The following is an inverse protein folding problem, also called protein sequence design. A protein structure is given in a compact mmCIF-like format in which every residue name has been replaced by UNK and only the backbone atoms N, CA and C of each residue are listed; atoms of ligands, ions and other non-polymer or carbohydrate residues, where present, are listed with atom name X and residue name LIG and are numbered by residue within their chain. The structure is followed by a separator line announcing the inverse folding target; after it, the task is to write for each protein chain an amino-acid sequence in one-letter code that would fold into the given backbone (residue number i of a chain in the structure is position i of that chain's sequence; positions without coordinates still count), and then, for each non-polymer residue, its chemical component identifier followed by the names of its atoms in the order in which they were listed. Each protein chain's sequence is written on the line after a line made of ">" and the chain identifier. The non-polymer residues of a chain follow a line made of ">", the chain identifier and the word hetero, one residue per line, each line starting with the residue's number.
data_IF_331917598943
#
_entry.id   IF_331917598943
#
_cell.length_a   1.000
_cell.length_b   1.000
_cell.length_c   1.000
_cell.angle_alpha   90.00
_cell.angle_beta   90.00
_cell.angle_gamma   90.00
#
_symmetry.space_group_name_H-M   'P 1'
#
loop_
_entity.id
_entity.type
_entity.pdbx_description
1 polymer ?
#
# COMPACT_ATOMS: atom_id res chain seq x y z
N UNK A 1 43.21 -10.36 57.68
CA UNK A 1 43.88 -10.62 56.97
C UNK A 1 43.01 -11.68 56.08
N UNK A 2 43.29 -13.18 56.90
CA UNK A 2 42.65 -14.08 56.07
C UNK A 2 41.01 -13.45 56.26
N UNK A 3 40.50 -13.38 57.15
CA UNK A 3 39.00 -12.74 57.39
C UNK A 3 38.57 -11.80 56.72
N UNK A 4 39.46 -10.82 56.46
CA UNK A 4 39.11 -9.73 55.50
C UNK A 4 38.59 -10.07 53.81
N UNK A 5 40.11 -10.71 53.94
CA UNK A 5 40.25 -11.54 52.01
C UNK A 5 38.70 -12.10 51.54
N UNK A 6 38.04 -12.98 52.95
CA UNK A 6 36.93 -13.94 52.64
C UNK A 6 35.40 -12.45 52.51
N UNK A 7 35.83 -11.48 53.60
CA UNK A 7 34.72 -10.92 53.68
C UNK A 7 33.87 -9.81 52.20
N UNK A 8 36.11 -9.31 51.44
CA UNK A 8 36.05 -8.95 50.38
C UNK A 8 34.82 -9.68 49.20
N UNK A 9 35.62 -10.94 49.00
CA UNK A 9 34.98 -12.10 48.33
C UNK A 9 33.63 -12.18 48.78
N UNK A 10 33.31 -12.14 49.61
CA UNK A 10 31.28 -12.42 49.48
C UNK A 10 30.80 -11.33 49.62
N UNK A 11 31.50 -9.92 49.56
CA UNK A 11 31.04 -8.91 49.15
C UNK A 11 30.76 -8.54 47.78
N UNK A 12 32.10 -9.42 46.67
CA UNK A 12 31.74 -9.22 45.32
C UNK A 12 30.93 -9.92 44.72
N UNK A 13 31.01 -11.21 45.29
CA UNK A 13 29.78 -12.23 45.13
C UNK A 13 28.02 -11.60 44.95
N UNK A 14 28.04 -10.84 45.92
CA UNK A 14 26.72 -10.61 46.58
C UNK A 14 26.58 -9.19 45.24
N UNK A 15 27.67 -8.43 44.70
CA UNK A 15 27.19 -7.49 44.10
C UNK A 15 26.79 -7.98 42.50
N UNK A 16 27.70 -9.28 42.34
CA UNK A 16 27.30 -9.94 41.04
C UNK A 16 26.16 -10.67 41.01
N UNK A 17 25.86 -11.39 42.33
CA UNK A 17 24.34 -12.16 42.40
C UNK A 17 23.35 -10.85 42.09
N UNK A 18 23.77 -9.53 42.68
CA UNK A 18 22.90 -8.44 42.43
C UNK A 18 22.48 -8.69 40.75
N UNK A 19 23.67 -8.00 40.49
CA UNK A 19 23.96 -7.65 38.80
C UNK A 19 22.83 -8.54 38.19
N UNK A 20 23.56 -10.27 38.15
CA UNK A 20 23.01 -10.83 37.39
C UNK A 20 21.33 -11.48 37.74
N UNK A 21 20.74 -11.15 38.89
CA UNK A 21 19.31 -11.06 38.95
C UNK A 21 18.68 -9.94 38.33
N UNK A 22 19.04 -8.91 38.30
CA UNK A 22 18.57 -7.70 37.71
C UNK A 22 18.98 -7.64 36.29
N UNK A 23 19.41 -8.11 35.68
CA UNK A 23 19.70 -8.68 34.53
C UNK A 23 18.85 -9.80 33.92
N UNK A 24 18.34 -10.57 34.82
CA UNK A 24 17.38 -11.84 34.19
C UNK A 24 15.91 -11.41 34.43
N UNK A 25 15.96 -10.39 35.18
CA UNK A 25 14.31 -9.72 35.45
C UNK A 25 14.09 -8.82 34.22
N UNK A 26 15.67 -7.77 33.47
CA UNK A 26 14.99 -7.59 32.68
C UNK A 26 15.32 -8.27 31.49
N UNK A 27 15.87 -9.34 30.72
CA UNK A 27 15.35 -10.53 29.68
C UNK A 27 14.14 -10.93 30.04
N UNK A 28 13.74 -11.43 31.55
CA UNK A 28 12.56 -11.78 31.24
C UNK A 28 11.20 -11.23 31.01
N UNK A 29 11.77 -9.27 31.64
CA UNK A 29 10.60 -8.66 31.15
C UNK A 29 10.24 -8.16 29.42
N UNK A 30 11.57 -8.52 28.49
CA UNK A 30 11.61 -8.23 27.23
C UNK A 30 11.27 -9.20 26.73
N UNK A 31 10.98 -10.87 27.51
CA UNK A 31 10.68 -11.73 26.57
C UNK A 31 9.11 -11.83 26.89
N UNK A 32 8.34 -11.28 28.18
CA UNK A 32 7.27 -11.14 28.32
C UNK A 32 6.54 -10.32 27.08
N UNK A 33 7.13 -9.01 27.33
CA UNK A 33 6.67 -8.05 26.18
C UNK A 33 6.77 -8.51 24.48
N UNK A 34 7.76 -9.09 24.45
CA UNK A 34 7.85 -9.63 23.06
C UNK A 34 6.27 -10.59 22.68
N UNK A 35 6.39 -11.68 23.73
CA UNK A 35 5.08 -11.91 23.91
C UNK A 35 3.96 -11.62 23.78
N UNK A 36 3.89 -10.64 24.31
CA UNK A 36 2.39 -9.66 24.29
C UNK A 36 2.50 -9.46 22.51
N UNK A 37 3.27 -9.05 22.15
CA UNK A 37 3.20 -8.39 20.26
C UNK A 37 3.09 -9.61 20.17
N UNK A 38 3.69 -10.52 20.04
CA UNK A 38 3.30 -12.11 19.13
C UNK A 38 2.07 -12.36 19.38
N UNK A 39 1.35 -12.03 20.23
CA UNK A 39 0.00 -12.46 20.13
C UNK A 39 -1.04 -11.34 19.28
N UNK A 40 -0.66 -10.34 19.16
CA UNK A 40 -1.48 -9.67 18.20
C UNK A 40 -1.47 -10.01 16.30
N UNK A 41 0.04 -10.83 16.59
CA UNK A 41 0.24 -11.35 15.01
C UNK A 41 -0.23 -12.96 14.93
N UNK A 42 -0.75 -13.50 16.01
CA UNK A 42 -0.88 -15.08 16.00
C UNK A 42 -2.05 -14.95 17.30
N UNK A 43 -3.66 -15.33 16.47
CA UNK A 43 -4.73 -15.22 17.19
C UNK A 43 -5.14 -16.93 17.86
N UNK A 44 -3.82 -17.62 18.06
CA UNK A 44 -3.58 -18.89 18.76
C UNK A 44 -2.33 -19.03 19.11
N UNK A 45 -2.10 -20.18 20.03
CA UNK A 45 -0.82 -20.41 20.77
C UNK A 45 0.27 -20.77 19.95
N UNK A 46 0.68 -20.08 19.05
CA UNK A 46 1.82 -19.78 18.11
C UNK A 46 3.28 -19.44 18.84
N UNK A 47 4.18 -19.13 17.73
CA UNK A 47 5.65 -19.15 18.64
C UNK A 47 5.91 -18.75 20.09
N UNK A 48 6.83 -18.94 20.72
CA UNK A 48 6.61 -17.53 21.59
C UNK A 48 8.61 -17.87 22.00
N UNK A 49 9.07 -16.47 22.61
CA UNK A 49 9.93 -16.65 22.96
C UNK A 49 10.27 -16.79 24.46
N UNK A 50 11.22 -17.73 24.89
CA UNK A 50 11.41 -17.91 26.31
C UNK A 50 13.13 -17.71 26.51
N UNK A 51 13.28 -16.86 27.83
CA UNK A 51 15.11 -16.56 28.16
C UNK A 51 15.45 -17.98 28.40
N UNK A 52 17.01 -17.96 27.63
CA UNK A 52 17.49 -18.96 28.11
C UNK A 52 18.47 -18.15 29.56
N UNK A 53 19.47 -19.43 30.46
CA UNK A 53 20.09 -18.98 31.14
C UNK A 53 21.42 -18.33 30.73
N UNK A 54 21.72 -18.44 29.28
CA UNK A 54 22.72 -18.08 28.87
C UNK A 54 22.37 -16.48 28.34
N UNK A 55 21.32 -15.87 28.66
CA UNK A 55 20.96 -14.56 28.23
C UNK A 55 20.26 -14.50 26.75
N UNK A 56 20.27 -15.44 26.41
CA UNK A 56 19.80 -15.62 24.76
C UNK A 56 18.40 -16.33 25.07
N UNK A 57 18.03 -15.95 24.09
CA UNK A 57 16.08 -16.29 23.66
C UNK A 57 16.37 -17.26 22.59
N UNK A 58 15.57 -18.36 23.16
CA UNK A 58 14.92 -19.79 22.43
C UNK A 58 13.81 -19.09 21.60
N UNK A 59 13.48 -19.91 20.81
CA UNK A 59 11.59 -19.57 20.12
C UNK A 59 11.33 -21.22 20.44
N UNK A 60 10.28 -21.40 20.81
CA UNK A 60 9.60 -22.42 20.90
C UNK A 60 7.96 -22.41 20.55
N UNK A 61 6.97 -23.44 19.91
CA UNK A 61 6.07 -23.52 19.45
C UNK A 61 5.44 -24.88 20.37
N UNK A 62 4.99 -24.38 21.11
CA UNK A 62 4.40 -25.20 21.98
C UNK A 62 5.05 -25.33 23.41
N UNK A 63 5.62 -27.10 23.56
CA UNK A 63 6.60 -27.60 23.93
C UNK A 63 8.22 -27.81 23.76
N UNK A 64 8.17 -27.63 22.37
CA UNK A 64 9.16 -27.87 21.08
C UNK A 64 10.47 -26.54 20.85
N UNK A 65 11.28 -26.70 20.42
CA UNK A 65 12.25 -25.55 19.95
C UNK A 65 11.83 -25.62 18.48
N UNK A 66 11.14 -24.33 17.89
CA UNK A 66 10.63 -23.75 16.43
C UNK A 66 12.44 -24.12 15.90
N UNK A 67 12.37 -24.76 14.67
CA UNK A 67 13.39 -24.82 13.66
C UNK A 67 13.28 -24.43 12.83
N UNK A 68 12.01 -24.56 12.11
CA UNK A 68 11.10 -23.98 10.62
C UNK A 68 10.43 -23.05 10.87
N UNK A 69 10.53 -21.72 11.06
CA UNK A 69 10.28 -20.29 10.82
C UNK A 69 9.57 -20.50 9.32
N UNK A 70 8.73 -20.14 8.94
CA UNK A 70 7.80 -19.20 7.87
C UNK A 70 8.66 -17.91 7.96
N UNK A 71 8.45 -17.34 6.64
CA UNK A 71 9.12 -15.63 6.56
C UNK A 71 7.52 -14.87 7.35
N UNK A 72 6.00 -15.58 7.47
CA UNK A 72 5.60 -14.25 8.35
C UNK A 72 6.04 -14.58 9.75
N UNK A 73 6.55 -15.78 10.05
CA UNK A 73 6.60 -15.95 11.45
C UNK A 73 8.13 -15.20 12.24
N UNK A 74 9.08 -15.27 10.95
CA UNK A 74 10.60 -14.26 10.72
C UNK A 74 10.12 -12.84 11.50
N UNK A 75 8.99 -12.52 9.89
CA UNK A 75 9.06 -10.96 10.26
C UNK A 75 7.76 -10.64 11.93
N UNK A 76 7.01 -11.55 12.16
CA UNK A 76 6.50 -11.37 13.22
C UNK A 76 7.12 -11.05 14.48
N UNK A 77 8.09 -11.70 14.59
CA UNK A 77 9.51 -12.13 15.53
C UNK A 77 9.98 -10.87 15.58
N UNK A 78 10.61 -10.69 14.37
CA UNK A 78 11.48 -8.91 14.31
C UNK A 78 10.74 -7.76 14.56
N UNK A 79 9.41 -7.78 14.13
CA UNK A 79 8.79 -6.81 14.62
C UNK A 79 8.18 -6.58 16.12
N UNK A 80 7.66 -7.77 16.64
CA UNK A 80 7.71 -8.11 18.24
C UNK A 80 8.87 -7.55 18.77
N UNK A 81 9.76 -8.03 18.34
CA UNK A 81 10.80 -7.38 19.00
C UNK A 81 12.06 -6.12 18.78
N UNK A 82 11.42 -5.72 18.17
CA UNK A 82 11.47 -4.41 17.71
C UNK A 82 10.71 -3.14 18.47
N UNK A 83 8.98 -3.59 18.35
CA UNK A 83 8.36 -3.33 19.06
C UNK A 83 8.91 -2.84 20.86
N UNK A 84 8.88 -4.22 21.18
CA UNK A 84 9.36 -4.41 22.63
C UNK A 84 10.62 -3.36 22.82
N UNK A 85 11.70 -3.71 22.21
CA UNK A 85 13.05 -2.26 21.71
C UNK A 85 12.85 -1.07 22.23
N UNK A 86 11.75 -0.33 21.16
CA UNK A 86 11.33 1.11 21.25
C UNK A 86 10.85 1.73 22.71
N UNK A 87 10.24 0.12 23.92
CA UNK A 87 9.68 0.48 25.48
C UNK A 87 10.68 0.40 26.34
N UNK A 88 12.18 -0.02 25.80
CA UNK A 88 13.23 -0.29 26.76
C UNK A 88 13.91 1.45 27.35
N UNK A 89 14.35 0.98 28.64
CA UNK A 89 14.91 2.11 29.12
C UNK A 89 14.43 3.22 29.13
N UNK A 90 13.23 2.60 29.64
CA UNK A 90 12.14 4.30 30.10
C UNK A 90 12.35 5.54 28.94
N UNK A 91 11.97 4.74 27.40
CA UNK A 91 12.06 5.34 26.45
C UNK A 91 10.45 5.89 26.59
N UNK A 92 10.44 6.77 26.07
CA UNK A 92 9.06 7.80 25.82
C UNK A 92 8.82 7.69 24.54
N UNK A 93 7.60 6.69 24.32
CA UNK A 93 6.95 6.30 22.19
C UNK A 93 7.13 7.78 21.44
N UNK A 94 6.45 9.19 22.72
CA UNK A 94 5.96 10.50 22.03
C UNK A 94 7.11 11.19 21.40
N UNK A 95 8.82 10.53 22.11
CA UNK A 95 9.52 11.95 21.80
C UNK A 95 10.65 11.01 20.82
N UNK A 96 10.19 9.96 20.42
CA UNK A 96 10.82 8.75 19.41
C UNK A 96 10.64 9.30 17.57
N UNK A 97 11.41 9.31 17.60
CA UNK A 97 11.12 8.89 15.27
C UNK A 97 11.52 7.80 15.39
N UNK A 98 10.48 6.78 14.35
CA UNK A 98 10.51 5.75 13.93
C UNK A 98 10.34 6.04 12.40
N UNK A 99 11.62 4.82 11.74
CA UNK A 99 11.44 4.33 10.70
C UNK A 99 11.30 2.58 10.37
N UNK A 100 10.36 2.52 9.52
CA UNK A 100 10.20 0.94 9.45
C UNK A 100 10.21 1.05 7.75
N UNK A 101 10.89 0.29 7.28
CA UNK A 101 11.54 -0.10 5.80
C UNK A 101 11.12 -1.64 5.79
N UNK A 102 10.48 -1.39 4.46
CA UNK A 102 9.73 -2.13 3.55
C UNK A 102 9.20 -2.92 4.27
N UNK A 103 8.22 -3.18 5.17
CA UNK A 103 7.74 -4.02 6.43
C UNK A 103 6.90 -5.31 5.72
N UNK A 104 6.45 -5.52 4.73
CA UNK A 104 5.98 -6.43 3.94
C UNK A 104 6.88 -7.20 2.76
N UNK A 105 6.68 -8.42 2.99
CA UNK A 105 7.10 -9.45 1.81
C UNK A 105 6.23 -9.68 0.93
N UNK A 106 6.67 -9.27 -0.43
CA UNK A 106 4.92 -8.87 -1.69
C UNK A 106 4.15 -10.05 -1.65
N UNK A 107 4.73 -11.84 -1.25
CA UNK A 107 3.88 -12.84 -1.65
C UNK A 107 2.70 -13.18 -0.63
N UNK A 108 2.65 -12.79 0.25
CA UNK A 108 1.23 -12.85 1.34
C UNK A 108 0.45 -11.98 1.62
N UNK A 109 -0.90 -11.82 1.23
CA UNK A 109 -1.81 -10.85 1.68
C UNK A 109 -2.35 -11.34 2.87
N UNK A 110 -2.50 -12.17 3.26
CA UNK A 110 -2.38 -12.32 4.64
C UNK A 110 -1.63 -12.07 5.53
N UNK A 111 -0.53 -11.75 5.39
CA UNK A 111 0.35 -11.45 6.19
C UNK A 111 0.21 -9.91 5.94
N UNK A 112 -0.13 -9.15 4.98
CA UNK A 112 -0.05 -7.61 4.81
C UNK A 112 -0.70 -7.04 5.81
N UNK A 113 -2.04 -7.45 5.99
CA UNK A 113 -3.06 -6.75 7.13
C UNK A 113 -2.39 -7.51 8.34
N UNK A 114 -2.12 -8.47 9.05
CA UNK A 114 -1.65 -8.36 10.24
C UNK A 114 -0.36 -7.65 10.39
N UNK A 115 0.49 -7.04 10.01
CA UNK A 115 1.81 -6.37 9.63
C UNK A 115 0.72 -4.78 9.84
N UNK A 116 -0.24 -4.51 8.90
CA UNK A 116 -0.70 -3.27 8.78
C UNK A 116 -1.76 -3.13 9.96
N UNK A 117 -2.12 -4.18 10.76
CA UNK A 117 -2.88 -3.94 12.31
C UNK A 117 -2.09 -3.56 13.15
N UNK A 118 -1.07 -4.33 12.92
CA UNK A 118 0.23 -3.96 14.31
C UNK A 118 1.03 -2.66 14.23
N UNK A 119 1.20 -2.35 12.88
CA UNK A 119 1.65 -1.05 13.15
C UNK A 119 0.52 -0.14 13.89
N UNK A 120 -0.15 -0.12 12.98
CA UNK A 120 -1.33 0.67 13.54
C UNK A 120 -1.83 0.83 15.13
N UNK A 121 -1.58 -0.57 15.61
CA UNK A 121 -2.45 -0.88 16.99
C UNK A 121 -1.01 -0.31 18.16
N UNK A 122 0.20 -0.32 17.25
CA UNK A 122 1.40 0.09 18.62
C UNK A 122 1.93 1.79 18.06
N UNK A 123 1.74 2.26 16.56
CA UNK A 123 1.98 3.60 16.55
C UNK A 123 0.82 4.43 16.96
N UNK A 124 -0.30 3.90 16.75
CA UNK A 124 -1.90 5.28 16.49
C UNK A 124 -3.01 4.39 17.67
N UNK A 125 -3.04 5.65 17.98
CA UNK A 125 -4.57 5.41 18.66
C UNK A 125 -5.54 5.94 18.14
N UNK A 126 -7.13 5.68 18.01
CA UNK A 126 -8.18 6.41 17.93
C UNK A 126 -8.71 7.15 18.73
N UNK A 127 -8.62 8.08 18.93
CA UNK A 127 -9.27 9.16 19.73
C UNK A 127 -10.27 10.10 18.83
N UNK A 128 -11.05 10.48 19.41
CA UNK A 128 -12.01 12.15 18.96
C UNK A 128 -12.18 11.96 17.77
N UNK A 129 -12.79 10.71 16.39
CA UNK A 129 -12.78 9.91 15.09
C UNK A 129 -11.59 10.40 14.30
N UNK A 130 -10.04 10.49 14.65
CA UNK A 130 -8.73 11.03 14.26
C UNK A 130 -7.70 9.83 14.98
N UNK A 131 -6.85 9.29 14.09
CA UNK A 131 -5.96 8.35 14.34
C UNK A 131 -4.86 9.35 14.56
N UNK A 132 -4.29 8.94 15.90
CA UNK A 132 -3.10 10.29 16.85
C UNK A 132 -1.96 9.30 16.73
N UNK A 133 -1.08 9.87 16.09
CA UNK A 133 0.24 9.04 16.19
C UNK A 133 0.96 8.85 17.48
N UNK A 134 1.41 7.41 18.01
CA UNK A 134 1.74 7.75 19.56
C UNK A 134 2.96 8.29 19.47
N UNK A 135 3.68 8.19 18.18
CA UNK A 135 5.35 8.88 18.55
C UNK A 135 5.25 9.72 17.86
N UNK A 136 6.74 10.61 18.13
CA UNK A 136 6.86 11.96 17.25
C UNK A 136 6.78 11.93 16.28
N UNK A 137 7.45 11.04 15.55
CA UNK A 137 6.89 10.65 14.03
C UNK A 137 7.69 9.14 13.44
N UNK A 138 6.30 8.89 12.28
CA UNK A 138 6.60 7.62 11.88
C UNK A 138 6.66 7.85 10.76
N UNK A 139 8.11 7.06 9.58
CA UNK A 139 8.03 6.85 8.31
C UNK A 139 7.83 5.40 8.48
N UNK A 140 7.13 5.02 7.20
CA UNK A 140 6.79 3.76 6.37
C UNK A 140 7.43 3.98 5.05
N UNK A 141 8.42 2.85 4.64
CA UNK A 141 8.69 3.04 3.04
C UNK A 141 8.20 1.45 2.75
N UNK A 142 7.86 1.14 1.54
CA UNK A 142 7.50 -0.12 1.37
C UNK A 142 7.22 0.51 -0.33
N UNK A 143 7.59 -1.07 -1.23
CA UNK A 143 7.39 -1.19 -2.84
C UNK A 143 5.86 -1.55 -2.68
N UNK A 144 4.95 -2.07 -1.90
CA UNK A 144 3.63 -2.73 -1.54
C UNK A 144 2.35 -1.81 -1.92
N UNK A 145 2.06 -1.32 -3.22
CA UNK A 145 0.89 -0.19 -3.06
C UNK A 145 -0.03 -0.73 -2.37
N UNK A 146 -0.68 -1.65 -2.44
CA UNK A 146 -1.31 -1.93 -1.47
C UNK A 146 -1.70 -1.71 -0.36
N UNK A 147 -0.34 -2.10 0.16
CA UNK A 147 0.46 -1.95 1.93
C UNK A 147 0.53 -0.17 1.68
N UNK A 148 0.34 0.39 1.10
CA UNK A 148 0.85 1.69 0.98
C UNK A 148 -0.90 2.62 0.76
N UNK A 149 -1.92 1.95 0.37
CA UNK A 149 -2.93 2.21 0.13
C UNK A 149 -3.78 2.21 1.70
N UNK A 150 -3.65 0.76 1.69
CA UNK A 150 -4.12 0.99 3.77
C UNK A 150 -3.83 1.99 4.69
N UNK A 151 -2.73 2.82 4.46
CA UNK A 151 -2.59 3.69 5.35
C UNK A 151 -2.99 5.27 4.95
N UNK A 152 -3.22 5.38 3.36
CA UNK A 152 -3.72 6.84 2.90
C UNK A 152 -4.94 6.89 3.22
N UNK A 153 -6.18 5.82 3.43
CA UNK A 153 -7.13 5.55 3.71
C UNK A 153 -7.94 6.31 5.31
N UNK A 154 -6.84 6.39 6.33
CA UNK A 154 -7.61 6.74 7.74
C UNK A 154 -6.42 7.71 8.18
N UNK A 155 -5.19 8.14 7.55
CA UNK A 155 -4.56 9.39 7.68
C UNK A 155 -4.07 10.23 7.31
N UNK A 156 -4.06 11.66 7.59
CA UNK A 156 -3.88 12.98 7.40
C UNK A 156 -2.55 13.01 6.61
N UNK A 157 -2.02 11.96 6.24
CA UNK A 157 -0.51 11.81 5.45
C UNK A 157 -0.32 12.33 4.27
N UNK A 158 0.97 13.36 4.36
CA UNK A 158 1.72 13.25 3.25
C UNK A 158 2.28 12.00 2.45
N UNK A 159 2.84 11.38 1.29
CA UNK A 159 2.99 10.71 0.30
C UNK A 159 3.90 10.86 0.03
N UNK A 160 5.18 10.25 -0.63
CA UNK A 160 6.09 10.15 -1.04
C UNK A 160 6.56 9.24 -1.92
N UNK A 161 6.86 9.25 -3.24
CA UNK A 161 7.73 8.45 -4.32
C UNK A 161 9.40 8.30 -4.36
N UNK A 162 10.28 7.44 -4.08
CA UNK A 162 11.55 7.39 -4.80
C UNK A 162 11.04 6.85 -6.13
N UNK A 163 11.62 7.61 -6.86
CA UNK A 163 11.64 8.03 -7.88
C UNK A 163 13.70 7.86 -8.51
N UNK A 164 13.89 6.86 -9.12
CA UNK A 164 15.56 6.43 -9.93
C UNK A 164 15.27 7.30 -11.17
N UNK A 165 16.68 8.00 -11.37
CA UNK A 165 16.81 9.02 -12.28
C UNK A 165 18.47 8.14 -12.87
N UNK A 166 18.35 7.82 -13.62
CA UNK A 166 19.42 7.10 -14.71
C UNK A 166 19.76 8.62 -15.80
N UNK A 167 20.70 9.05 -14.94
CA UNK A 167 21.92 9.84 -16.46
C UNK A 167 22.87 9.06 -16.38
N UNK A 168 23.44 9.47 -17.53
CA UNK A 168 24.53 8.83 -18.27
C UNK A 168 25.69 8.56 -17.90
N UNK A 169 26.02 8.98 -16.67
CA UNK A 169 27.46 9.14 -15.57
C UNK A 169 27.36 8.74 -14.59
N UNK A 170 25.39 8.88 -13.79
CA UNK A 170 25.38 9.25 -12.41
C UNK A 170 23.99 8.31 -12.48
N UNK A 171 23.63 7.35 -11.55
CA UNK A 171 22.39 7.13 -10.72
C UNK A 171 21.83 8.10 -9.59
N UNK A 172 20.89 8.66 -9.90
CA UNK A 172 20.19 9.39 -8.78
C UNK A 172 19.31 8.95 -8.19
N UNK A 173 18.49 8.94 -6.63
CA UNK A 173 16.97 8.72 -6.26
C UNK A 173 16.34 10.04 -6.00
N UNK A 174 15.45 10.66 -6.19
CA UNK A 174 14.86 11.71 -5.80
C UNK A 174 13.31 11.53 -5.07
N UNK A 175 13.07 11.99 -3.80
CA UNK A 175 11.91 11.78 -3.20
C UNK A 175 11.09 13.19 -3.65
N UNK A 176 10.27 12.71 -4.21
CA UNK A 176 9.07 13.34 -5.03
C UNK A 176 7.37 13.38 -3.96
N UNK A 177 6.94 14.47 -3.78
CA UNK A 177 6.09 14.36 -2.85
C UNK A 177 4.70 13.42 -3.73
N UNK A 178 4.30 12.79 -3.34
CA UNK A 178 3.11 11.81 -4.08
C UNK A 178 1.65 12.34 -4.40
N UNK A 179 1.73 13.32 -5.37
CA UNK A 179 1.12 14.16 -6.04
C UNK A 179 0.14 13.32 -6.66
N UNK A 180 0.43 12.36 -6.65
CA UNK A 180 0.26 10.96 -7.54
C UNK A 180 -1.40 10.74 -8.08
N UNK A 181 -2.09 10.21 -9.57
CA UNK A 181 -3.03 9.26 -9.78
C UNK A 181 -3.76 8.24 -8.03
N UNK A 182 -2.38 7.96 -7.66
CA UNK A 182 -2.35 6.67 -6.45
C UNK A 182 -3.57 7.17 -5.64
N UNK A 183 -3.11 8.28 -4.64
CA UNK A 183 -3.93 9.11 -3.56
C UNK A 183 -5.56 9.75 -4.22
N UNK A 184 -4.99 10.21 -5.75
CA UNK A 184 -6.29 11.15 -6.28
C UNK A 184 -7.36 9.63 -6.32
N UNK A 185 -7.31 9.00 -7.06
CA UNK A 185 -8.12 7.73 -7.73
C UNK A 185 -8.11 6.01 -6.45
N UNK A 186 -9.04 6.31 -6.27
CA UNK A 186 -9.53 5.02 -5.42
C UNK A 186 -9.06 3.58 -5.99
N UNK A 187 -8.93 4.01 -7.64
CA UNK A 187 -8.75 2.52 -8.03
C UNK A 187 -8.24 2.91 -9.89
N UNK A 188 -7.62 2.11 -10.30
CA UNK A 188 -7.25 2.65 -11.69
C UNK A 188 -8.40 2.72 -12.75
N UNK A 189 -9.45 1.81 -12.39
CA UNK A 189 -10.91 1.75 -12.85
C UNK A 189 -11.17 3.48 -13.22
N UNK A 190 -11.31 4.23 -11.80
CA UNK A 190 -11.89 5.91 -11.49
C UNK A 190 -10.98 6.05 -12.25
N UNK A 191 -9.77 5.86 -12.40
CA UNK A 191 -8.37 7.19 -13.11
C UNK A 191 -9.09 6.81 -14.64
N UNK A 192 -9.15 5.94 -15.29
CA UNK A 192 -8.78 5.60 -16.72
C UNK A 192 -10.09 5.95 -16.80
N UNK A 193 -11.78 6.07 -15.75
CA UNK A 193 -12.91 7.05 -16.48
C UNK A 193 -12.58 8.57 -16.44
N UNK A 194 -11.29 9.33 -15.78
CA UNK A 194 -11.07 10.38 -15.50
C UNK A 194 -10.49 11.25 -16.64
N UNK A 195 -9.74 10.36 -17.30
CA UNK A 195 -8.75 10.63 -18.45
C UNK A 195 -10.03 11.09 -19.86
N UNK A 196 -10.82 9.70 -19.80
CA UNK A 196 -12.27 9.64 -20.52
C UNK A 196 -13.06 11.05 -20.43
N UNK A 197 -13.42 11.01 -19.02
CA UNK A 197 -14.04 12.32 -18.66
C UNK A 197 -13.50 13.87 -19.11
N UNK A 198 -12.10 14.13 -18.58
CA UNK A 198 -11.61 15.11 -18.91
C UNK A 198 -11.80 15.24 -20.49
N UNK A 199 -11.43 14.37 -20.93
CA UNK A 199 -11.66 14.71 -22.51
C UNK A 199 -12.81 14.78 -23.28
N UNK A 200 -13.67 14.28 -22.68
CA UNK A 200 -14.88 14.81 -23.48
C UNK A 200 -15.65 15.99 -22.76
N UNK A 201 -14.59 16.41 -21.47
CA UNK A 201 -15.70 17.64 -20.85
C UNK A 201 -14.75 18.91 -20.92
N UNK A 202 -13.41 18.65 -21.24
CA UNK A 202 -12.30 19.54 -21.49
C UNK A 202 -12.68 20.72 -22.84
N UNK A 203 -12.66 21.90 -22.70
CA UNK A 203 -12.68 22.72 -23.91
C UNK A 203 -11.54 22.76 -24.46
N UNK A 204 -10.69 22.98 -24.24
CA UNK A 204 -9.01 22.77 -24.28
C UNK A 204 -8.65 22.22 -25.85
N UNK A 205 -7.61 21.91 -26.27
CA UNK A 205 -7.35 21.37 -27.67
C UNK A 205 -7.25 19.98 -27.15
N UNK A 206 -8.17 18.95 -27.74
CA UNK A 206 -8.47 17.79 -27.63
C UNK A 206 -7.58 17.12 -28.59
N UNK A 207 -6.81 17.78 -29.71
CA UNK A 207 -5.56 17.18 -30.42
C UNK A 207 -4.19 17.40 -29.99
N UNK A 208 -4.46 17.55 -28.77
CA UNK A 208 -2.78 17.52 -28.24
C UNK A 208 -2.26 16.03 -28.44
N UNK A 209 -1.26 15.64 -29.55
CA UNK A 209 -0.94 14.36 -30.24
C UNK A 209 -0.75 13.25 -28.75
N UNK A 210 -0.17 13.46 -27.83
CA UNK A 210 -0.39 12.55 -26.27
C UNK A 210 -1.82 11.87 -25.89
N UNK A 211 -2.69 13.13 -25.97
CA UNK A 211 -4.40 12.67 -25.39
C UNK A 211 -4.48 11.53 -26.10
N UNK A 212 -4.59 12.10 -27.92
CA UNK A 212 -4.89 11.26 -28.78
C UNK A 212 -4.21 9.66 -28.57
N UNK A 213 -2.93 9.47 -28.62
CA UNK A 213 -2.01 8.24 -28.84
C UNK A 213 -2.61 7.20 -27.50
N UNK A 214 -2.95 7.43 -26.57
CA UNK A 214 -3.23 6.52 -25.67
C UNK A 214 -4.79 6.49 -25.06
N UNK A 215 -5.33 7.20 -25.73
CA UNK A 215 -6.92 7.37 -25.65
C UNK A 215 -7.51 5.95 -25.81
N UNK A 216 -7.15 5.28 -27.02
CA UNK A 216 -7.80 4.16 -27.12
C UNK A 216 -7.36 2.83 -26.37
N UNK A 217 -6.32 2.93 -25.83
CA UNK A 217 -5.74 1.76 -24.26
C UNK A 217 -6.61 1.97 -23.32
N UNK A 218 -6.89 3.54 -23.29
CA UNK A 218 -7.54 4.09 -22.18
C UNK A 218 -8.92 3.47 -21.80
N UNK A 219 -9.46 3.37 -23.05
CA UNK A 219 -10.68 2.99 -23.73
C UNK A 219 -11.25 1.86 -23.11
N UNK A 220 -10.27 0.83 -24.12
CA UNK A 220 -10.28 -0.84 -23.81
C UNK A 220 -10.15 -0.81 -22.12
N UNK A 221 -8.83 -0.76 -21.47
CA UNK A 221 -8.98 -0.86 -20.04
C UNK A 221 -10.29 -0.77 -19.36
N UNK A 222 -10.35 0.22 -19.83
CA UNK A 222 -11.92 1.24 -19.03
C UNK A 222 -13.27 -0.24 -19.26
N UNK A 223 -13.45 -0.31 -20.66
CA UNK A 223 -14.68 -1.09 -20.89
C UNK A 223 -14.28 -2.46 -20.76
N UNK A 224 -13.51 -3.18 -20.87
CA UNK A 224 -13.36 -4.40 -20.31
C UNK A 224 -13.33 -4.58 -18.81
N UNK A 225 -13.06 -3.93 -18.16
CA UNK A 225 -12.73 -3.56 -16.29
C UNK A 225 -14.43 -3.55 -16.85
N UNK A 226 -15.29 -2.95 -16.60
CA UNK A 226 -16.54 -2.44 -16.69
C UNK A 226 -17.28 -3.84 -16.64
N UNK A 227 -16.93 -4.62 -18.20
CA UNK A 227 -18.05 -5.49 -18.81
C UNK A 227 -17.74 -7.18 -17.69
N UNK A 228 -16.09 -6.91 -17.31
CA UNK A 228 -15.60 -7.76 -16.46
C UNK A 228 -16.54 -7.80 -14.64
N UNK A 229 -16.55 -7.10 -14.22
CA UNK A 229 -17.30 -6.61 -13.28
C UNK A 229 -18.83 -6.48 -12.93
N UNK A 230 -19.31 -6.12 -14.32
CA UNK A 230 -20.94 -5.74 -14.29
C UNK A 230 -21.54 -7.06 -15.23
N UNK A 231 -20.94 -7.70 -15.82
CA UNK A 231 -21.57 -9.30 -16.94
C UNK A 231 -20.71 -10.18 -16.35
N UNK A 232 -20.24 -10.55 -15.15
CA UNK A 232 -18.75 -11.24 -14.70
C UNK A 232 -17.97 -11.93 -16.09
N UNK A 233 -18.11 -11.40 -17.21
CA UNK A 233 -17.40 -11.88 -18.24
C UNK A 233 -15.99 -12.25 -18.40
N UNK A 234 -15.58 -13.27 -18.58
CA UNK A 234 -14.27 -13.49 -18.52
C UNK A 234 -13.33 -13.67 -20.51
N UNK A 235 -13.98 -12.77 -21.03
CA UNK A 235 -14.19 -12.91 -22.49
C UNK A 235 -13.56 -11.50 -22.89
N UNK A 236 -12.92 -12.17 -24.19
CA UNK A 236 -12.43 -10.83 -24.17
C UNK A 236 -12.95 -9.05 -24.85
N UNK A 237 -12.68 -8.09 -25.00
CA UNK A 237 -13.47 -7.35 -25.39
C UNK A 237 -14.36 -7.52 -27.08
N UNK A 238 -13.37 -8.31 -27.58
CA UNK A 238 -14.10 -8.32 -28.74
C UNK A 238 -15.41 -9.26 -29.28
N UNK A 239 -15.10 -9.70 -27.92
CA UNK A 239 -16.33 -11.02 -27.83
C UNK A 239 -18.03 -10.45 -26.83
N UNK A 240 -17.68 -9.85 -26.21
CA UNK A 240 -18.68 -9.51 -25.39
C UNK A 240 -18.82 -7.90 -25.33
N UNK A 241 -17.89 -7.03 -26.11
CA UNK A 241 -18.26 -5.22 -26.50
C UNK A 241 -20.21 -4.67 -26.85
N UNK A 242 -20.87 -6.44 -27.53
CA UNK A 242 -22.20 -6.10 -27.66
C UNK A 242 -22.98 -5.92 -26.74
N UNK A 243 -22.61 -7.02 -25.51
CA UNK A 243 -23.47 -6.85 -24.17
C UNK A 243 -23.90 -5.50 -23.87
N UNK A 244 -22.87 -4.29 -24.19
CA UNK A 244 -22.62 -3.04 -23.69
C UNK A 244 -23.21 -2.03 -24.45
N UNK A 245 -22.78 -2.16 -25.75
CA UNK A 245 -23.32 -1.56 -27.21
C UNK A 245 -24.27 -2.21 -27.58
N UNK A 246 -25.59 -2.37 -27.93
CA UNK A 246 -26.47 -2.88 -28.26
C UNK A 246 -26.88 -2.33 -30.19
N UNK A 247 -25.99 -1.26 -30.60
CA UNK A 247 -26.10 -0.90 -31.92
C UNK A 247 -24.90 -1.39 -32.66
N UNK A 248 -25.31 -2.14 -33.61
CA UNK A 248 -24.32 -2.79 -34.29
C UNK A 248 -23.29 -1.41 -35.20
N UNK A 249 -23.53 -0.82 -35.53
CA UNK A 249 -22.67 0.18 -36.20
C UNK A 249 -21.49 0.74 -34.97
N UNK A 250 -22.22 1.25 -33.83
CA UNK A 250 -21.53 1.90 -33.15
C UNK A 250 -20.69 0.80 -31.99
N UNK A 251 -21.44 -0.16 -32.16
CA UNK A 251 -20.11 -1.46 -31.82
C UNK A 251 -19.15 -1.09 -32.36
N UNK A 252 -19.41 -2.09 -33.44
CA UNK A 252 -17.85 -1.86 -34.50
C UNK A 252 -17.48 -1.00 -34.22
N UNK A 253 -17.53 0.31 -34.42
CA UNK A 253 -16.83 1.70 -34.38
C UNK A 253 -15.92 1.76 -33.22
N UNK A 254 -16.17 1.50 -32.07
CA UNK A 254 -15.90 1.10 -30.56
C UNK A 254 -15.23 -0.14 -30.70
N UNK A 255 -15.10 -0.98 -31.01
CA UNK A 255 -14.60 -2.52 -30.93
C UNK A 255 -13.04 -2.04 -32.17
N UNK A 256 -13.44 -1.65 -33.20
CA UNK A 256 -12.46 -1.33 -34.12
C UNK A 256 -11.40 -0.37 -33.58
N UNK A 257 -11.84 1.02 -33.06
CA UNK A 257 -11.19 1.46 -32.68
C UNK A 257 -10.15 1.20 -31.44
N UNK A 258 -10.87 0.36 -30.32
CA UNK A 258 -9.93 -0.06 -29.30
C UNK A 258 -9.28 -1.51 -29.67
N UNK A 259 -9.71 -1.94 -30.69
CA UNK A 259 -8.76 -3.10 -31.07
C UNK A 259 -7.77 -2.39 -31.93
N UNK A 260 -7.55 -1.98 -32.83
CA UNK A 260 -6.89 -1.56 -34.28
C UNK A 260 -5.71 -0.52 -33.69
N UNK A 261 -6.18 0.54 -32.69
CA UNK A 261 -5.33 1.18 -31.87
C UNK A 261 -4.60 1.21 -30.69
N UNK A 262 -4.98 0.03 -30.01
CA UNK A 262 -4.14 -0.48 -28.84
C UNK A 262 -3.55 -1.47 -28.83
N UNK A 263 -3.02 -2.26 -30.46
CA UNK A 263 -2.03 -2.72 -30.73
C UNK A 263 -1.19 -2.42 -31.96
N UNK A 264 -0.37 -2.72 -31.74
CA UNK A 264 1.21 -2.14 -32.30
C UNK A 264 1.46 -3.67 -33.48
N UNK A 265 0.43 -4.17 -34.20
CA UNK A 265 0.67 -5.20 -34.64
C UNK A 265 0.66 -5.18 -36.32
N UNK A 266 0.64 -3.70 -36.90
CA UNK A 266 0.54 -3.52 -38.15
C UNK A 266 1.53 -1.89 -38.53
N UNK A 267 2.64 -2.15 -39.16
CA UNK A 267 3.13 -0.96 -39.86
C UNK A 267 2.59 0.32 -39.95
N UNK A 268 1.14 0.23 -40.66
CA UNK A 268 0.52 1.10 -40.33
C UNK A 268 0.17 2.11 -39.24
N UNK A 269 0.03 0.91 -38.17
CA UNK A 269 -0.41 1.63 -36.65
C UNK A 269 1.22 2.58 -36.00
N UNK A 270 2.08 2.07 -36.49
CA UNK A 270 3.40 3.04 -36.66
C UNK A 270 3.26 4.37 -36.68
N UNK A 271 2.37 5.06 -37.83
CA UNK A 271 2.59 6.08 -38.25
C UNK A 271 1.22 6.87 -38.04
N UNK A 272 -0.05 6.18 -37.91
CA UNK A 272 -1.65 7.08 -37.70
C UNK A 272 -2.16 6.92 -36.12
N UNK A 273 -2.30 8.11 -35.88
CA UNK A 273 -2.87 8.54 -34.98
C UNK A 273 -4.48 8.75 -35.24
N UNK A 274 -5.32 8.25 -34.37
CA UNK A 274 -6.46 8.30 -34.59
C UNK A 274 -6.88 9.89 -34.46
N UNK A 275 -8.18 9.85 -35.52
CA UNK A 275 -8.60 10.82 -36.15
C UNK A 275 -9.19 11.80 -34.38
N UNK A 276 -9.46 13.00 -33.83
CA UNK A 276 -10.12 13.63 -33.34
C UNK A 276 -11.64 13.80 -33.23
N UNK A 277 -11.69 13.29 -34.34
CA UNK A 277 -13.18 13.31 -34.52
C UNK A 277 -13.83 12.14 -34.19
N UNK A 278 -12.92 10.77 -35.31
CA UNK A 278 -13.32 9.19 -34.92
C UNK A 278 -13.22 8.98 -33.00
N UNK A 279 -11.87 9.84 -32.38
CA UNK A 279 -11.56 9.82 -31.16
C UNK A 279 -13.05 10.27 -29.84
N UNK A 280 -13.50 11.40 -30.14
CA UNK A 280 -14.79 11.72 -29.84
C UNK A 280 -15.79 11.44 -30.07
N UNK A 281 -16.24 10.58 -31.72
CA UNK A 281 -17.25 9.67 -31.49
C UNK A 281 -17.36 8.66 -30.82
N UNK A 282 -16.06 7.56 -30.58
CA UNK A 282 -15.91 6.21 -29.98
C UNK A 282 -15.92 7.37 -28.53
N UNK A 283 -15.57 7.81 -27.79
CA UNK A 283 -15.69 7.88 -26.27
C UNK A 283 -17.40 8.57 -25.80
N UNK A 284 -18.05 9.26 -26.91
CA UNK A 284 -19.48 9.71 -26.64
C UNK A 284 -20.16 8.17 -26.70
N UNK A 285 -19.93 6.92 -27.55
CA UNK A 285 -20.23 5.88 -27.84
C UNK A 285 -20.55 5.27 -26.44
N UNK A 286 -18.89 5.38 -26.24
CA UNK A 286 -18.91 4.46 -24.60
C UNK A 286 -19.44 5.00 -23.32
N UNK A 287 -19.41 6.73 -23.40
CA UNK A 287 -20.14 6.91 -22.34
C UNK A 287 -21.62 7.04 -22.04
N UNK A 288 -22.17 6.99 -23.34
CA UNK A 288 -23.68 7.31 -23.54
C UNK A 288 -24.32 5.67 -23.71
N UNK A 289 -23.53 4.34 -23.79
CA UNK A 289 -23.37 2.98 -23.62
C UNK A 289 -23.76 2.57 -22.12
N UNK A 290 -22.31 3.57 -21.28
CA UNK A 290 -22.42 3.41 -20.07
C UNK A 290 -23.43 3.73 -19.55
N UNK A 291 -24.06 4.97 -19.38
CA UNK A 291 -24.86 6.03 -18.87
C UNK A 291 -26.25 5.03 -19.31
N UNK A 292 -26.21 4.73 -20.11
CA UNK A 292 -27.81 4.19 -20.62
C UNK A 292 -27.87 2.29 -19.83
N UNK A 293 -27.13 1.59 -19.75
CA UNK A 293 -26.65 0.31 -19.24
C UNK A 293 -26.76 0.25 -17.38
N UNK A 294 -25.75 1.52 -16.85
CA UNK A 294 -25.87 1.54 -15.43
C UNK A 294 -25.97 2.78 -14.99
N UNK A 295 -27.17 4.00 -15.17
CA UNK A 295 -27.10 5.28 -14.86
C UNK A 295 -26.53 5.49 -13.50
N UNK A 296 -26.82 4.77 -12.53
CA UNK A 296 -26.35 5.52 -10.98
C UNK A 296 -25.19 4.69 -10.65
N UNK A 297 -24.05 3.79 -11.80
CA UNK A 297 -22.74 3.30 -11.29
C UNK A 297 -22.06 5.06 -12.03
N UNK A 298 -22.67 5.11 -13.55
CA UNK A 298 -21.97 6.31 -14.42
C UNK A 298 -21.66 7.44 -12.95
N UNK A 299 -22.70 7.97 -12.68
CA UNK A 299 -22.95 9.04 -11.95
C UNK A 299 -22.02 9.40 -10.98
N UNK A 300 -21.92 7.97 -9.95
CA UNK A 300 -21.04 7.76 -9.33
C UNK A 300 -19.63 7.77 -9.52
N UNK A 301 -18.94 7.30 -10.97
CA UNK A 301 -18.47 7.65 -11.19
C UNK A 301 -17.47 9.09 -11.43
N UNK A 302 -18.73 9.58 -11.97
CA UNK A 302 -18.83 11.28 -12.34
C UNK A 302 -18.43 11.86 -11.00
N UNK A 303 -19.07 11.85 -10.09
CA UNK A 303 -18.92 12.09 -8.37
C UNK A 303 -17.52 11.65 -7.98
N UNK A 304 -17.00 10.40 -8.47
CA UNK A 304 -15.80 10.04 -7.31
C UNK A 304 -14.85 10.85 -8.17
N UNK A 305 -14.75 11.56 -9.53
CA UNK A 305 -13.75 12.31 -10.19
C UNK A 305 -14.17 13.84 -10.15
N UNK A 306 -15.48 14.27 -9.67
CA UNK A 306 -15.62 15.43 -9.28
C UNK A 306 -15.08 16.33 -7.72
N UNK A 307 -14.96 15.40 -7.11
CA UNK A 307 -14.84 15.16 -5.46
C UNK A 307 -13.72 15.54 -5.77
N UNK A 308 -12.35 14.89 -6.15
CA UNK A 308 -10.68 15.59 -6.53
C UNK A 308 -10.44 16.15 -7.26
N UNK A 309 -11.15 16.78 -7.82
CA UNK A 309 -11.06 18.35 -8.70
C UNK A 309 -11.48 19.07 -7.41
N UNK A 310 -12.53 19.04 -6.20
CA UNK A 310 -12.81 20.08 -5.77
C UNK A 310 -11.97 20.30 -4.36
N UNK A 311 -11.06 19.17 -3.81
CA UNK A 311 -10.22 19.03 -2.75
C UNK A 311 -8.80 20.03 -3.17
N UNK A 312 -8.70 19.86 -4.71
CA UNK A 312 -7.52 20.76 -4.93
C UNK A 312 -8.03 22.19 -5.15
N UNK A 313 -9.05 23.10 -5.76
CA UNK A 313 -9.34 24.23 -5.15
C UNK A 313 -9.32 24.62 -3.84
N UNK A 314 -9.59 23.93 -2.66
CA UNK A 314 -9.80 24.44 -1.16
C UNK A 314 -7.85 24.52 -1.04
N UNK A 315 -7.40 23.54 -1.17
CA UNK A 315 -5.80 23.82 -0.73
C UNK A 315 -4.69 24.74 -1.41
N UNK A 316 -5.14 25.38 -2.87
CA UNK A 316 -4.48 26.55 -2.98
C UNK A 316 -5.11 27.93 -3.05
N UNK A 317 -6.10 27.71 -1.68
CA UNK A 317 -6.42 28.77 -1.36
C UNK A 317 -6.26 29.35 0.65
N UNK A 318 -5.36 28.18 1.01
CA UNK A 318 -4.98 28.09 2.45
C UNK A 318 -3.72 28.61 2.35
#
# INVERSE_FOLDING_TARGET
>A
MLLESERTKIEKDKEEIGKIKAQLDESGKGAEKVNEYLKIFFEKDNIKIEPTEDKKFKLVRGTEIAKNLSEGEKTAISFAYFAAKLEEQNNNIADTIVYIDDPVSSLDSNHLFNIYSFIRDIFYEYKNKKHICKCKQLFISTHNIEFYNLFCDWSEKQGYLIKRIKKSHCDESILTKSEDVIEKYKSEYVYLFSLINKFNNDPEPKDTFEHLYYLPNVLRRFVETYLSFKYLSRKSIEENIHDLISNRVDCERARKFMHYHSHSLTINNLIGFPDLAESTDVVNIIIKAVKKDDSTHYNSLVKAVNNITREKNNENHS
#
